data_IF_454608687890
#
_entry.id   IF_454608687890
#
_cell.length_a   1.000
_cell.length_b   1.000
_cell.length_c   1.000
_cell.angle_alpha   90.00
_cell.angle_beta   90.00
_cell.angle_gamma   90.00
#
_symmetry.space_group_name_H-M   'P 1'
#
loop_
_entity.id
_entity.type
_entity.pdbx_description
1 polymer ?
#
# COMPACT_ATOMS: atom_id res chain seq x y z
N UNK A 1 -32.09 -7.71 16.94
CA UNK A 1 -32.83 -6.61 17.61
C UNK A 1 -32.61 -5.53 16.99
N UNK A 2 -33.52 -4.81 16.56
CA UNK A 2 -33.96 -3.60 16.07
C UNK A 2 -33.76 -2.57 17.56
N UNK A 3 -33.39 -1.26 16.97
CA UNK A 3 -32.90 -0.33 18.22
C UNK A 3 -34.69 0.08 18.59
N UNK A 4 -35.72 -0.13 17.89
CA UNK A 4 -36.94 0.15 17.64
C UNK A 4 -37.35 -0.78 18.83
N UNK A 5 -37.31 -1.98 18.90
CA UNK A 5 -37.40 -3.37 19.73
C UNK A 5 -36.69 -3.02 21.28
N UNK A 6 -35.48 -2.81 21.62
CA UNK A 6 -34.97 -2.45 22.43
C UNK A 6 -35.47 -1.13 22.83
N UNK A 7 -35.70 -0.12 22.32
CA UNK A 7 -36.38 0.95 23.28
C UNK A 7 -37.84 0.37 23.83
N UNK A 8 -38.69 -0.41 22.78
CA UNK A 8 -39.90 -0.59 23.60
C UNK A 8 -39.70 -1.57 24.75
N UNK A 9 -38.82 -2.15 24.96
CA UNK A 9 -38.58 -3.27 26.41
C UNK A 9 -37.70 -2.12 27.04
N UNK A 10 -37.17 -1.06 26.97
CA UNK A 10 -36.69 -0.08 28.26
C UNK A 10 -38.16 0.80 28.40
N UNK A 11 -38.50 0.73 27.60
CA UNK A 11 -40.01 1.69 28.15
C UNK A 11 -40.84 0.93 28.81
N UNK A 12 -41.09 -0.59 28.82
CA UNK A 12 -42.00 -1.37 29.44
C UNK A 12 -40.64 -2.02 30.82
N UNK A 13 -40.05 -1.65 30.90
CA UNK A 13 -39.15 -2.09 31.88
C UNK A 13 -38.97 -0.72 32.90
N UNK A 14 -39.82 0.43 32.47
CA UNK A 14 -39.56 1.67 33.13
C UNK A 14 -38.18 2.58 33.35
N UNK A 15 -37.58 1.87 32.17
CA UNK A 15 -36.27 2.69 32.32
C UNK A 15 -36.37 4.02 31.74
N UNK A 16 -36.96 4.31 30.59
CA UNK A 16 -36.82 5.47 29.92
C UNK A 16 -38.72 5.52 29.65
N UNK A 17 -38.82 7.03 29.82
CA UNK A 17 -40.18 7.46 29.36
C UNK A 17 -40.41 7.25 27.87
N UNK A 18 -41.47 7.01 27.62
CA UNK A 18 -42.09 7.19 25.65
C UNK A 18 -41.32 8.11 25.15
N UNK A 19 -41.24 9.38 25.54
CA UNK A 19 -41.37 10.74 24.45
C UNK A 19 -39.85 10.65 25.13
N UNK A 20 -38.81 10.12 25.86
CA UNK A 20 -37.81 9.86 25.48
C UNK A 20 -37.36 9.01 24.43
N UNK A 21 -37.90 7.64 24.43
CA UNK A 21 -37.50 6.49 23.42
C UNK A 21 -37.86 7.04 22.09
N UNK A 22 -38.93 8.26 21.79
CA UNK A 22 -39.09 8.81 20.46
C UNK A 22 -38.25 9.65 19.87
N UNK A 23 -37.60 10.65 21.01
CA UNK A 23 -36.47 11.35 20.77
C UNK A 23 -34.98 10.94 20.84
N UNK A 24 -34.55 9.61 21.22
CA UNK A 24 -33.61 8.83 20.82
C UNK A 24 -33.76 7.81 19.27
N UNK A 25 -35.12 7.81 19.20
CA UNK A 25 -35.13 7.38 17.75
C UNK A 25 -35.19 7.86 16.48
N UNK A 26 -35.59 9.55 16.69
CA UNK A 26 -35.47 10.27 15.94
C UNK A 26 -34.04 10.79 15.93
N UNK A 27 -33.35 10.84 17.20
CA UNK A 27 -31.63 11.19 16.87
C UNK A 27 -31.14 9.83 16.16
N UNK A 28 -31.46 8.58 16.14
CA UNK A 28 -30.50 7.59 15.75
C UNK A 28 -31.17 7.77 14.23
N UNK A 29 -32.17 8.04 13.89
CA UNK A 29 -32.67 7.82 12.15
C UNK A 29 -31.56 9.34 11.33
N UNK A 30 -31.37 10.08 12.23
CA UNK A 30 -30.98 11.30 11.74
C UNK A 30 -29.11 10.61 11.72
N UNK A 31 -28.81 9.84 12.49
CA UNK A 31 -27.36 9.61 12.63
C UNK A 31 -27.08 8.11 11.38
N UNK A 32 -28.03 7.50 11.16
CA UNK A 32 -27.91 6.24 10.59
C UNK A 32 -27.98 6.17 9.08
N UNK A 33 -28.05 7.80 8.55
CA UNK A 33 -27.76 7.10 6.87
C UNK A 33 -26.46 7.99 6.22
N UNK A 34 -25.54 6.93 6.99
CA UNK A 34 -24.43 6.76 5.78
C UNK A 34 -24.97 5.76 4.40
N UNK A 35 -24.97 6.30 3.70
CA UNK A 35 -25.17 5.80 2.55
C UNK A 35 -24.00 5.00 1.94
N UNK A 36 -23.96 3.34 2.15
CA UNK A 36 -22.85 2.78 2.24
C UNK A 36 -22.67 2.59 0.64
N UNK A 37 -24.03 2.40 0.34
CA UNK A 37 -24.38 1.56 -1.40
C UNK A 37 -23.35 3.02 -2.19
N UNK A 38 -23.85 4.18 -1.96
CA UNK A 38 -23.32 5.42 -2.53
C UNK A 38 -21.77 5.57 -2.66
N UNK A 39 -21.34 4.98 -1.36
CA UNK A 39 -19.65 5.20 -0.99
C UNK A 39 -18.98 3.99 -1.81
N UNK A 40 -19.78 2.61 -2.60
CA UNK A 40 -19.74 1.51 -3.19
C UNK A 40 -19.20 2.24 -4.17
N UNK A 41 -19.97 2.79 -4.68
CA UNK A 41 -20.66 3.26 -6.09
C UNK A 41 -19.30 4.84 -6.78
N UNK A 42 -19.03 5.57 -5.25
CA UNK A 42 -17.74 6.52 -5.51
C UNK A 42 -16.45 5.75 -5.66
N UNK A 43 -16.58 5.19 -4.93
CA UNK A 43 -14.87 4.23 -4.90
C UNK A 43 -15.05 3.30 -6.05
N UNK A 44 -15.98 2.97 -6.90
CA UNK A 44 -16.31 1.79 -8.17
C UNK A 44 -15.97 3.01 -8.97
N UNK A 45 -16.46 4.07 -9.08
CA UNK A 45 -16.50 4.77 -10.20
C UNK A 45 -14.99 5.67 -9.95
N UNK A 46 -14.49 6.05 -9.26
CA UNK A 46 -12.76 6.28 -8.58
C UNK A 46 -11.72 5.50 -9.46
N UNK A 47 -11.86 4.03 -8.97
CA UNK A 47 -11.34 2.82 -9.47
C UNK A 47 -11.19 2.78 -11.22
N UNK A 48 -12.77 2.94 -11.56
CA UNK A 48 -12.87 2.63 -13.01
C UNK A 48 -12.19 3.79 -13.73
N UNK A 49 -12.16 5.14 -13.21
CA UNK A 49 -11.76 6.79 -14.18
C UNK A 49 -10.15 6.32 -13.63
N UNK A 50 -9.81 5.77 -12.61
CA UNK A 50 -7.89 5.62 -12.51
C UNK A 50 -7.46 4.42 -13.44
N UNK A 51 -8.23 3.42 -13.97
CA UNK A 51 -7.92 2.59 -14.63
C UNK A 51 -7.57 2.84 -16.35
N UNK A 52 -8.62 3.60 -16.53
CA UNK A 52 -8.90 4.08 -17.61
C UNK A 52 -7.94 5.30 -17.96
N UNK A 53 -7.79 5.96 -16.97
CA UNK A 53 -6.24 6.42 -17.12
C UNK A 53 -5.36 5.95 -17.35
N UNK A 54 -5.03 5.18 -16.66
CA UNK A 54 -3.47 4.30 -16.48
C UNK A 54 -3.42 3.49 -17.88
N UNK A 55 -4.68 2.75 -18.27
CA UNK A 55 -4.79 2.55 -19.78
C UNK A 55 -4.22 2.86 -20.63
N UNK A 56 -4.86 4.36 -20.89
CA UNK A 56 -4.60 5.68 -22.03
C UNK A 56 -3.24 5.57 -21.81
N UNK A 57 -2.26 5.95 -20.31
CA UNK A 57 -0.88 6.32 -20.76
C UNK A 57 -0.38 4.96 -20.82
N UNK A 58 -0.53 3.46 -20.96
CA UNK A 58 -0.17 2.47 -20.99
C UNK A 58 -0.35 2.09 -22.31
N UNK A 59 -1.14 3.00 -23.26
CA UNK A 59 -1.87 2.15 -24.43
C UNK A 59 -0.64 3.33 -25.57
N UNK A 60 -0.33 4.68 -25.12
CA UNK A 60 0.61 5.46 -25.75
C UNK A 60 2.20 5.12 -24.79
N UNK A 61 2.62 4.23 -24.42
CA UNK A 61 3.59 4.26 -23.52
C UNK A 61 5.06 4.34 -24.31
N UNK A 62 4.94 3.88 -25.48
CA UNK A 62 6.03 3.58 -25.95
C UNK A 62 6.71 4.92 -27.27
N UNK A 63 5.29 5.98 -27.19
CA UNK A 63 5.27 7.27 -27.61
C UNK A 63 6.31 8.06 -26.56
N UNK A 64 5.77 7.91 -25.73
CA UNK A 64 6.35 8.68 -24.26
C UNK A 64 8.07 8.35 -24.11
N UNK A 65 8.43 9.41 -24.51
CA UNK A 65 9.99 9.38 -24.28
C UNK A 65 10.15 9.18 -22.70
N UNK A 66 11.76 8.33 -22.73
CA UNK A 66 12.27 8.13 -21.32
C UNK A 66 12.30 9.20 -20.22
N UNK A 67 12.77 10.78 -20.64
CA UNK A 67 13.26 11.31 -20.18
C UNK A 67 11.97 11.99 -19.61
N UNK A 68 10.57 12.01 -19.74
CA UNK A 68 9.24 12.24 -19.43
C UNK A 68 9.05 11.66 -18.44
N UNK A 69 9.15 10.50 -18.98
CA UNK A 69 8.75 8.99 -17.86
C UNK A 69 9.33 9.64 -16.15
N UNK A 70 10.68 9.54 -15.99
CA UNK A 70 11.46 10.33 -15.00
C UNK A 70 11.57 10.91 -14.20
N UNK A 71 11.25 12.36 -15.77
CA UNK A 71 10.91 14.05 -14.74
C UNK A 71 9.69 13.50 -13.97
N UNK A 72 8.60 12.94 -15.04
CA UNK A 72 7.41 12.75 -13.69
C UNK A 72 7.31 11.92 -13.04
N UNK A 73 7.58 11.00 -13.07
CA UNK A 73 8.44 10.33 -11.70
C UNK A 73 8.98 10.65 -10.38
N UNK A 74 10.34 11.57 -10.57
CA UNK A 74 10.68 12.01 -9.76
C UNK A 74 9.97 13.22 -9.15
N UNK A 75 9.36 14.43 -10.46
CA UNK A 75 8.16 14.97 -9.63
C UNK A 75 7.00 14.58 -8.94
N UNK A 76 6.50 13.28 -9.06
CA UNK A 76 5.46 12.68 -8.23
C UNK A 76 6.10 12.04 -6.99
N UNK A 77 7.17 11.93 -6.70
CA UNK A 77 8.43 11.65 -5.34
C UNK A 77 7.94 12.28 -4.47
N UNK A 78 8.74 13.67 -5.75
CA UNK A 78 8.84 15.41 -4.74
C UNK A 78 7.50 15.78 -4.09
N UNK A 79 6.56 15.94 -4.91
CA UNK A 79 5.50 16.03 -4.48
C UNK A 79 4.80 15.29 -3.14
N UNK A 80 4.69 14.03 -3.50
CA UNK A 80 4.18 13.25 -2.16
C UNK A 80 5.19 13.14 -0.90
N UNK A 81 6.49 13.38 -1.01
CA UNK A 81 7.27 13.48 -0.03
C UNK A 81 7.32 15.02 0.97
N UNK A 82 6.79 15.92 0.19
CA UNK A 82 6.51 17.13 0.19
C UNK A 82 5.33 17.61 0.93
N UNK A 83 4.48 16.54 0.33
CA UNK A 83 2.98 16.55 0.95
C UNK A 83 2.74 15.34 2.30
N UNK A 84 3.80 14.38 2.76
CA UNK A 84 4.35 14.04 3.73
C UNK A 84 4.96 14.60 4.68
N UNK A 85 5.52 15.60 5.20
CA UNK A 85 6.07 16.50 5.44
C UNK A 85 5.26 17.66 6.01
N UNK A 86 4.09 17.82 5.25
CA UNK A 86 3.22 19.01 5.57
C UNK A 86 2.15 18.33 6.35
N UNK A 87 1.89 17.50 5.84
CA UNK A 87 0.73 16.47 6.48
C UNK A 87 1.40 15.05 7.37
N UNK A 88 2.44 15.33 8.07
CA UNK A 88 2.77 14.47 9.02
C UNK A 88 2.14 14.07 10.23
N UNK A 89 1.35 15.17 10.63
CA UNK A 89 0.49 14.77 11.83
C UNK A 89 -0.65 14.32 11.68
N UNK A 90 -1.34 14.21 10.17
CA UNK A 90 -2.82 14.14 10.22
C UNK A 90 -2.47 12.57 9.64
N UNK A 91 -3.91 11.72 9.41
CA UNK A 91 -3.89 10.46 8.81
C UNK A 91 -3.47 10.44 7.56
N UNK A 92 -4.09 11.21 6.55
CA UNK A 92 -3.02 11.30 5.19
C UNK A 92 -1.89 11.41 5.37
N UNK A 93 -0.99 11.69 6.06
CA UNK A 93 0.34 11.59 6.31
C UNK A 93 1.13 9.89 6.36
N UNK A 94 0.37 9.26 6.57
CA UNK A 94 0.67 7.59 6.67
C UNK A 94 0.59 6.83 5.60
N UNK A 95 -0.97 7.17 4.90
CA UNK A 95 -1.70 6.64 3.31
C UNK A 95 -0.62 7.10 2.77
N UNK A 96 0.45 8.66 2.70
CA UNK A 96 1.16 9.37 1.96
C UNK A 96 2.46 8.27 2.10
N UNK A 97 3.00 7.83 3.10
CA UNK A 97 4.08 7.34 3.37
C UNK A 97 4.12 5.65 2.90
N UNK A 98 3.01 4.93 2.58
CA UNK A 98 2.78 3.89 2.17
C UNK A 98 2.73 3.38 0.82
N UNK A 99 2.08 5.12 0.17
CA UNK A 99 2.43 5.35 -0.98
C UNK A 99 3.23 5.63 -1.85
N UNK A 100 4.34 6.73 -0.86
CA UNK A 100 5.90 6.81 -1.35
C UNK A 100 6.31 5.50 -1.26
N UNK A 101 6.62 4.42 -0.38
CA UNK A 101 7.09 3.22 -0.50
C UNK A 101 7.10 2.93 -1.79
N UNK A 102 5.97 2.36 -2.39
CA UNK A 102 5.23 1.94 -3.63
C UNK A 102 5.63 2.71 -4.88
N UNK A 103 5.63 3.75 -4.61
CA UNK A 103 6.44 4.77 -5.76
C UNK A 103 8.18 5.14 -5.93
N UNK A 104 8.78 4.86 -4.66
CA UNK A 104 10.32 4.08 -4.83
C UNK A 104 10.18 3.13 -5.36
N UNK A 105 9.13 2.02 -5.12
CA UNK A 105 9.59 0.59 -5.92
C UNK A 105 9.03 0.62 -6.95
N UNK A 106 8.17 1.27 -7.57
CA UNK A 106 7.62 1.48 -8.86
C UNK A 106 8.91 2.56 -10.18
N UNK A 107 9.76 3.42 -9.10
CA UNK A 107 10.50 3.84 -9.90
C UNK A 107 11.34 3.21 -9.69
N UNK A 108 12.35 2.25 -9.19
CA UNK A 108 13.37 1.18 -9.76
C UNK A 108 12.54 0.41 -10.73
N UNK A 109 11.40 -0.24 -10.47
CA UNK A 109 11.21 -0.47 -12.13
C UNK A 109 10.74 -0.28 -12.88
N UNK A 110 10.69 1.50 -13.12
CA UNK A 110 10.78 2.24 -14.30
C UNK A 110 11.80 2.13 -14.87
N UNK A 111 13.28 2.67 -13.69
CA UNK A 111 14.83 2.65 -14.47
C UNK A 111 15.08 1.41 -14.65
N UNK A 112 14.64 0.13 -14.16
CA UNK A 112 15.10 -1.04 -14.38
C UNK A 112 14.70 -1.64 -16.15
N UNK A 113 13.16 -1.33 -16.25
CA UNK A 113 12.94 -1.27 -17.86
C UNK A 113 13.42 -0.08 -18.55
N UNK A 114 13.72 0.91 -18.65
CA UNK A 114 14.07 2.35 -19.64
C UNK A 114 16.21 2.07 -19.49
N UNK A 115 16.69 1.25 -18.81
CA UNK A 115 18.06 1.14 -18.95
C UNK A 115 18.23 -0.52 -19.11
N UNK A 116 17.02 -1.07 -19.18
CA UNK A 116 17.46 -2.66 -19.50
C UNK A 116 18.31 -3.42 -18.54
N UNK A 117 17.86 -2.96 -17.29
CA UNK A 117 18.88 -3.54 -16.12
C UNK A 117 17.90 -4.79 -15.29
N UNK A 118 18.42 -5.65 -14.97
CA UNK A 118 18.14 -6.40 -14.59
C UNK A 118 18.30 -6.58 -13.23
N UNK A 119 17.85 -7.64 -11.88
CA UNK A 119 18.49 -7.40 -11.25
C UNK A 119 16.89 -8.51 -9.73
N UNK A 120 17.57 -9.03 -8.93
CA UNK A 120 16.79 -9.76 -8.12
C UNK A 120 15.49 -8.84 -7.58
N UNK A 121 14.50 -9.58 -7.33
CA UNK A 121 13.32 -8.92 -6.59
C UNK A 121 13.84 -8.05 -5.20
N UNK A 122 14.83 -8.72 -4.18
CA UNK A 122 14.56 -8.51 -2.66
C UNK A 122 15.59 -7.63 -3.09
N UNK A 123 16.68 -7.04 -4.21
CA UNK A 123 17.42 -5.49 -4.41
C UNK A 123 16.34 -4.36 -4.37
N UNK A 124 15.55 -4.74 -4.98
CA UNK A 124 14.90 -3.70 -5.44
C UNK A 124 14.01 -3.01 -4.01
N UNK A 125 13.28 -4.19 -3.34
CA UNK A 125 13.00 -4.30 -2.03
C UNK A 125 13.86 -3.01 -1.16
N UNK A 126 15.18 -4.16 -0.76
CA UNK A 126 16.19 -3.24 0.10
C UNK A 126 16.23 -1.98 -0.02
N UNK A 127 16.41 -1.75 -1.70
CA UNK A 127 16.78 0.10 -2.30
C UNK A 127 15.41 0.59 -1.80
N UNK A 128 14.23 0.01 -1.53
CA UNK A 128 13.11 0.89 -1.02
C UNK A 128 13.13 1.28 0.33
N UNK A 129 13.29 0.34 0.91
CA UNK A 129 13.48 0.19 2.37
C UNK A 129 14.60 1.33 2.93
N UNK A 130 16.07 1.04 2.08
CA UNK A 130 16.66 2.37 2.27
C UNK A 130 16.58 3.63 2.00
N UNK A 131 16.15 4.13 0.81
CA UNK A 131 15.64 5.30 0.56
C UNK A 131 14.08 5.82 1.48
N UNK A 132 13.25 4.99 1.76
CA UNK A 132 12.12 5.37 2.33
C UNK A 132 12.57 5.57 3.98
N UNK A 133 13.38 4.83 4.90
CA UNK A 133 13.65 4.81 5.77
C UNK A 133 13.86 6.36 6.96
N UNK A 134 14.40 7.46 6.06
CA UNK A 134 14.55 8.79 6.87
C UNK A 134 12.91 9.44 6.79
N UNK A 135 12.03 8.84 5.89
CA UNK A 135 10.55 9.43 6.16
C UNK A 135 10.08 8.34 7.18
N UNK A 136 9.94 7.11 7.36
CA UNK A 136 9.55 5.98 8.71
C UNK A 136 9.73 6.23 9.67
N UNK A 137 11.18 6.98 10.14
CA UNK A 137 11.89 7.48 11.43
C UNK A 137 11.21 8.62 11.58
N UNK A 138 10.80 9.67 10.95
CA UNK A 138 10.15 10.88 11.15
C UNK A 138 8.39 10.87 11.24
N UNK A 139 8.17 9.74 11.07
CA UNK A 139 6.41 9.24 11.11
C UNK A 139 6.66 9.14 13.04
N UNK A 140 5.48 9.22 13.67
CA UNK A 140 5.36 8.98 15.37
C UNK A 140 4.61 7.50 15.16
N UNK A 141 3.91 7.05 14.01
CA UNK A 141 3.19 6.13 14.03
C UNK A 141 3.66 4.44 14.00
N UNK A 142 3.46 3.41 14.76
CA UNK A 142 4.17 2.33 14.41
C UNK A 142 3.92 1.10 13.15
N UNK A 143 2.39 1.67 13.23
CA UNK A 143 2.33 0.71 11.60
C UNK A 143 3.07 0.94 10.33
N UNK A 144 3.46 1.92 10.00
CA UNK A 144 4.71 2.36 8.99
C UNK A 144 5.93 1.03 9.51
N UNK A 145 6.67 1.96 10.38
CA UNK A 145 7.62 0.78 11.30
C UNK A 145 7.26 -0.60 10.91
N UNK A 146 6.23 -1.47 11.31
CA UNK A 146 5.62 -2.79 11.19
C UNK A 146 6.15 -3.37 9.99
N UNK A 147 5.28 -2.32 9.26
CA UNK A 147 5.31 -2.29 7.49
C UNK A 147 6.97 -2.59 6.99
N UNK A 148 7.86 -1.74 7.25
CA UNK A 148 8.80 -1.31 6.50
C UNK A 148 9.96 -2.23 7.27
N UNK A 149 9.19 -3.35 8.71
CA UNK A 149 10.14 -4.24 9.45
C UNK A 149 10.19 -5.55 8.57
N UNK A 150 8.79 -5.38 8.17
CA UNK A 150 8.04 -6.84 7.38
C UNK A 150 8.61 -6.96 6.02
N UNK A 151 8.99 -5.99 5.31
CA UNK A 151 9.84 -5.76 4.08
C UNK A 151 11.19 -6.23 4.12
N UNK A 152 11.77 -5.86 5.30
CA UNK A 152 13.24 -6.04 5.54
C UNK A 152 13.09 -7.53 5.66
N UNK A 153 12.79 -8.47 6.50
CA UNK A 153 12.55 -9.66 6.73
C UNK A 153 12.60 -10.53 5.43
N UNK A 154 11.17 -9.90 4.72
CA UNK A 154 11.27 -10.80 3.34
C UNK A 154 12.25 -10.67 2.51
N UNK A 155 12.87 -9.50 2.47
CA UNK A 155 14.19 -9.34 1.60
C UNK A 155 15.75 -9.92 1.67
N UNK A 156 15.68 -10.18 3.13
CA UNK A 156 16.85 -10.67 4.10
C UNK A 156 16.23 -11.97 3.84
N UNK A 157 15.16 -12.76 3.71
CA UNK A 157 14.74 -13.98 3.79
C UNK A 157 15.09 -14.30 2.20
N UNK A 158 14.73 -13.51 1.25
CA UNK A 158 14.75 -13.91 -0.12
C UNK A 158 16.21 -14.37 -0.22
N UNK A 159 17.21 -13.53 0.06
CA UNK A 159 18.79 -12.97 0.25
C UNK A 159 18.92 -14.31 0.29
N UNK A 160 18.66 -14.82 1.41
CA UNK A 160 18.84 -15.92 2.30
C UNK A 160 18.57 -17.23 1.03
N UNK A 161 18.03 -17.28 0.81
CA UNK A 161 17.38 -18.22 -0.20
C UNK A 161 17.79 -18.53 -1.41
N UNK A 162 18.27 -17.01 -2.07
CA UNK A 162 19.04 -17.13 -3.37
C UNK A 162 20.20 -17.05 -3.52
N UNK A 163 20.80 -17.06 -2.69
CA UNK A 163 22.39 -17.41 -2.02
C UNK A 163 22.32 -19.00 -2.10
N UNK A 164 21.71 -19.81 -1.43
CA UNK A 164 21.22 -20.93 -1.18
C UNK A 164 21.40 -21.77 -2.39
N UNK A 165 20.63 -21.29 -3.26
CA UNK A 165 20.24 -22.00 -4.64
C UNK A 165 21.21 -21.83 -5.03
N UNK A 166 22.36 -21.27 -5.25
CA UNK A 166 23.84 -21.07 -5.90
C UNK A 166 25.01 -22.48 -5.43
N UNK A 167 25.01 -22.91 -4.48
CA UNK A 167 25.43 -23.46 -3.90
C UNK A 167 25.62 -25.03 -3.97
N UNK A 168 23.75 -25.43 -4.03
CA UNK A 168 23.46 -26.50 -4.06
C UNK A 168 23.63 -26.77 -5.56
N UNK A 169 23.83 -25.86 -6.63
CA UNK A 169 23.80 -26.32 -8.25
C UNK A 169 25.27 -26.46 -8.12
N UNK A 170 26.22 -25.74 -7.87
CA UNK A 170 27.31 -25.35 -7.77
C UNK A 170 28.25 -27.11 -7.14
N UNK A 171 28.00 -27.35 -6.14
CA UNK A 171 27.65 -28.80 -5.11
C UNK A 171 27.22 -29.75 -6.19
N UNK A 172 25.96 -29.63 -6.92
CA UNK A 172 25.68 -30.89 -7.58
C UNK A 172 26.30 -30.66 -9.14
N UNK A 173 27.03 -29.87 -9.91
CA UNK A 173 28.33 -29.45 -10.95
C UNK A 173 29.15 -30.45 -10.86
N UNK A 174 30.29 -29.62 -9.72
CA UNK A 174 31.40 -31.10 -8.73
C UNK A 174 31.14 -32.13 -8.65
N UNK A 175 29.98 -32.66 -8.18
CA UNK A 175 29.44 -34.19 -8.14
C UNK A 175 29.44 -34.85 -9.75
N UNK A 176 28.85 -34.08 -10.29
CA UNK A 176 28.81 -34.94 -12.06
C UNK A 176 29.90 -34.70 -12.72
N UNK A 177 30.82 -33.35 -12.27
CA UNK A 177 32.38 -33.27 -13.06
C UNK A 177 32.99 -34.39 -12.36
N UNK A 178 33.57 -34.33 -11.13
CA UNK A 178 33.93 -35.15 -10.79
C UNK A 178 33.82 -36.65 -10.25
N UNK A 179 32.41 -37.08 -10.51
CA UNK A 179 32.05 -38.57 -10.99
C UNK A 179 32.07 -39.04 -11.74
N UNK A 180 32.86 -38.22 -12.99
CA UNK A 180 32.44 -38.83 -14.56
C UNK A 180 34.56 -38.78 -14.78
N UNK A 181 35.27 -38.71 -13.54
CA UNK A 181 37.08 -38.81 -13.97
C UNK A 181 37.13 -40.30 -13.19
N UNK A 182 36.37 -40.86 -12.56
CA UNK A 182 36.08 -42.23 -11.71
C UNK A 182 35.42 -43.22 -12.60
#
# INVERSE_FOLDING_TARGET
MKIAEKLQIWVEEGLIQSGQAESILAFENKKHTRPYAMYSFIILGVTVISIGIISLIAANWESIPDLVKLVVDFLLLSITAYAIFHYRNHLIGYALSVLFCFLILASIGLISQIYHTGGPFYLAVFFTLALSAPMVLLQNGRFLIHLWTLGFCFSFLSWITDGQSFNDATELVLFFTLGSIL
#
